data_IF_045377016188
#
_entry.id   IF_045377016188
#
_cell.length_a   1.000
_cell.length_b   1.000
_cell.length_c   1.000
_cell.angle_alpha   90.00
_cell.angle_beta   90.00
_cell.angle_gamma   90.00
#
_symmetry.space_group_name_H-M   'P 1'
#
loop_
_entity.id
_entity.type
_entity.pdbx_description
1 polymer ?
#
# COMPACT_ATOMS: atom_id res chain seq x y z
N UNK A 1 19.60 2.51 -12.57
CA UNK A 1 19.95 2.13 -13.43
C UNK A 1 19.05 0.77 -14.36
N UNK A 2 19.09 -0.45 -12.86
CA UNK A 2 18.30 -1.57 -14.11
C UNK A 2 17.14 -0.77 -13.94
N UNK A 3 16.25 -0.42 -13.42
CA UNK A 3 15.00 0.06 -13.57
C UNK A 3 14.78 0.78 -14.70
N UNK A 4 15.51 1.55 -15.17
CA UNK A 4 15.81 2.48 -16.35
C UNK A 4 15.45 2.06 -17.17
N UNK A 5 16.48 0.98 -17.85
CA UNK A 5 16.88 0.05 -18.98
C UNK A 5 16.06 -0.69 -19.08
N UNK A 6 15.10 -1.49 -18.33
CA UNK A 6 14.52 -2.91 -18.09
C UNK A 6 12.64 -2.50 -17.94
N UNK A 7 12.57 -1.52 -17.12
CA UNK A 7 11.21 -1.36 -16.74
C UNK A 7 10.12 0.13 -16.86
N UNK A 8 11.16 0.86 -17.07
CA UNK A 8 10.70 2.37 -17.21
C UNK A 8 10.13 2.84 -18.35
N UNK A 9 10.74 1.79 -19.46
CA UNK A 9 10.07 2.53 -20.90
C UNK A 9 8.03 1.69 -21.06
N UNK A 10 7.84 0.64 -19.84
CA UNK A 10 6.62 -0.01 -19.70
C UNK A 10 6.24 0.60 -18.45
N UNK A 11 6.58 1.55 -17.55
CA UNK A 11 5.97 2.06 -16.39
C UNK A 11 4.47 2.03 -16.23
N UNK A 12 4.36 3.42 -16.91
CA UNK A 12 2.81 4.20 -17.27
C UNK A 12 1.93 3.09 -17.28
N UNK A 13 2.19 2.28 -18.18
CA UNK A 13 0.87 0.79 -18.64
C UNK A 13 0.68 -0.40 -17.82
N UNK A 14 2.25 -0.84 -17.19
CA UNK A 14 2.08 -1.91 -16.26
C UNK A 14 2.34 -1.45 -14.58
N UNK A 15 2.80 -0.26 -14.64
CA UNK A 15 2.47 -0.31 -12.72
C UNK A 15 1.66 -0.73 -12.33
N UNK A 16 0.28 -1.12 -12.75
CA UNK A 16 -1.22 -1.45 -11.86
C UNK A 16 -1.14 -3.05 -12.04
N UNK A 17 -0.19 -3.89 -12.71
CA UNK A 17 -0.22 -4.82 -13.12
C UNK A 17 0.44 -5.85 -12.20
N UNK A 18 0.71 -6.57 -11.22
CA UNK A 18 1.16 -7.23 -10.20
C UNK A 18 2.38 -7.79 -10.59
N UNK A 19 2.02 -8.69 -11.62
CA UNK A 19 2.48 -9.92 -12.51
C UNK A 19 3.46 -9.40 -13.20
N UNK A 20 4.14 -7.64 -13.45
CA UNK A 20 4.54 -7.51 -14.84
C UNK A 20 6.06 -7.32 -13.69
N UNK A 21 6.11 -7.00 -12.36
CA UNK A 21 7.32 -6.98 -12.02
C UNK A 21 7.95 -5.68 -12.42
N UNK A 22 7.47 -4.28 -12.90
CA UNK A 22 7.88 -3.32 -13.64
C UNK A 22 8.01 -1.91 -12.72
N UNK A 23 7.75 -1.89 -11.16
CA UNK A 23 8.18 -0.93 -9.98
C UNK A 23 9.69 -0.80 -9.78
N UNK A 24 10.61 0.48 -9.28
CA UNK A 24 11.42 0.77 -9.40
C UNK A 24 11.97 -0.05 -8.43
N UNK A 25 11.51 -1.13 -6.95
CA UNK A 25 12.25 -1.45 -6.12
C UNK A 25 13.34 -0.42 -5.59
N UNK A 26 12.78 0.62 -5.78
CA UNK A 26 13.78 1.38 -5.12
C UNK A 26 13.44 2.27 -3.67
N UNK A 27 12.23 2.24 -3.13
CA UNK A 27 11.72 2.66 -2.22
C UNK A 27 12.42 1.81 -0.25
N UNK A 28 12.93 0.25 -0.85
CA UNK A 28 13.73 0.22 0.90
C UNK A 28 15.16 1.55 0.79
N UNK A 29 15.55 1.61 -0.80
CA UNK A 29 16.92 2.46 -0.31
C UNK A 29 16.48 4.00 -0.31
N UNK A 30 15.19 4.39 -0.30
CA UNK A 30 14.92 5.59 -0.35
C UNK A 30 14.17 6.02 1.07
N UNK A 31 13.89 4.79 1.54
CA UNK A 31 13.71 4.76 3.23
C UNK A 31 14.52 4.76 3.74
N UNK A 32 15.55 4.14 3.98
CA UNK A 32 16.88 4.14 4.53
C UNK A 32 17.77 5.47 4.07
N UNK A 33 17.07 6.32 3.38
CA UNK A 33 18.45 7.42 2.65
C UNK A 33 19.37 6.38 2.06
N UNK A 34 19.66 5.82 1.59
CA UNK A 34 21.12 4.75 0.34
C UNK A 34 21.10 5.44 -0.59
N UNK A 35 19.93 6.43 -0.99
CA UNK A 35 19.60 6.95 -2.60
C UNK A 35 19.10 8.24 -2.43
N UNK A 36 19.50 9.36 -2.91
CA UNK A 36 18.83 10.65 -2.48
C UNK A 36 18.03 10.94 -3.83
N UNK A 37 16.36 11.07 -3.40
CA UNK A 37 15.65 11.53 -4.57
C UNK A 37 15.85 12.25 -5.11
N UNK A 38 16.65 13.78 -4.91
CA UNK A 38 17.41 14.48 -6.01
C UNK A 38 18.55 13.72 -6.70
N UNK A 39 18.98 13.16 -6.58
CA UNK A 39 20.22 12.15 -7.10
C UNK A 39 19.69 11.82 -8.47
N UNK A 40 18.48 10.78 -7.76
CA UNK A 40 17.63 10.38 -8.86
C UNK A 40 17.45 10.90 -10.24
N UNK A 41 16.20 11.87 -9.53
CA UNK A 41 15.81 13.14 -10.54
C UNK A 41 16.84 13.75 -11.79
N UNK A 42 18.18 14.02 -10.94
CA UNK A 42 19.08 14.47 -11.94
C UNK A 42 19.37 13.73 -12.80
N UNK A 43 19.78 12.35 -12.18
CA UNK A 43 20.22 10.88 -13.04
C UNK A 43 19.41 11.01 -14.69
N UNK A 44 17.86 10.95 -14.17
CA UNK A 44 16.86 10.77 -14.92
C UNK A 44 16.76 11.93 -15.88
N UNK A 45 17.08 12.85 -15.76
CA UNK A 45 16.65 14.12 -16.37
C UNK A 45 18.38 14.38 -17.31
N UNK A 46 19.32 13.86 -16.75
CA UNK A 46 20.65 13.56 -17.97
C UNK A 46 20.60 12.52 -18.55
N UNK A 47 19.64 11.72 -18.91
CA UNK A 47 19.44 10.55 -20.02
C UNK A 47 17.86 10.66 -20.58
N UNK A 48 17.35 11.72 -20.72
CA UNK A 48 16.01 12.20 -21.45
C UNK A 48 15.08 11.27 -21.40
N UNK A 49 14.73 10.59 -20.52
CA UNK A 49 13.93 9.38 -20.63
C UNK A 49 12.22 9.33 -20.89
N UNK A 50 11.50 10.55 -21.08
CA UNK A 50 10.44 11.07 -21.59
C UNK A 50 9.51 10.41 -20.57
N UNK A 51 8.17 10.72 -21.20
CA UNK A 51 7.04 10.69 -20.45
C UNK A 51 6.45 10.05 -19.43
N UNK A 52 6.90 8.51 -19.77
CA UNK A 52 7.33 7.40 -18.73
C UNK A 52 8.20 7.40 -17.47
N UNK A 53 9.23 8.67 -17.67
CA UNK A 53 10.05 8.80 -16.31
C UNK A 53 9.30 10.04 -15.60
N UNK A 54 8.09 10.86 -16.30
CA UNK A 54 7.37 11.94 -15.79
C UNK A 54 6.59 11.07 -14.83
N UNK A 55 5.67 10.05 -15.48
CA UNK A 55 4.91 9.36 -14.73
C UNK A 55 5.22 8.91 -13.29
N UNK A 56 6.97 8.24 -13.42
CA UNK A 56 7.13 8.07 -12.11
C UNK A 56 7.65 8.85 -11.29
N UNK A 57 8.10 10.03 -11.95
CA UNK A 57 8.78 11.11 -11.09
C UNK A 57 8.00 12.04 -10.21
N UNK A 58 6.21 11.60 -10.61
CA UNK A 58 5.06 12.00 -9.76
C UNK A 58 5.09 11.33 -8.53
N UNK A 59 5.51 9.90 -8.83
CA UNK A 59 5.34 9.06 -7.36
C UNK A 59 6.52 9.23 -6.53
N UNK A 60 7.31 9.60 -7.14
CA UNK A 60 8.59 9.64 -6.64
C UNK A 60 8.76 10.91 -5.85
N UNK A 61 8.27 12.05 -6.06
CA UNK A 61 8.07 13.70 -5.84
C UNK A 61 6.76 13.58 -5.23
N UNK A 62 5.69 14.30 -5.90
CA UNK A 62 4.43 14.53 -5.60
C UNK A 62 3.55 13.42 -4.32
N UNK A 63 3.38 12.38 -4.41
CA UNK A 63 3.10 11.16 -3.93
C UNK A 63 3.98 11.16 -2.39
N UNK A 64 5.30 11.05 -2.79
CA UNK A 64 6.35 11.00 -1.66
C UNK A 64 6.54 12.17 -0.56
N UNK A 65 6.21 13.66 -0.77
CA UNK A 65 6.45 14.57 -0.39
C UNK A 65 5.04 14.82 0.26
N UNK A 66 3.88 14.46 -0.79
CA UNK A 66 3.02 14.72 -0.16
C UNK A 66 2.49 13.89 1.39
N UNK A 67 3.16 12.79 1.59
CA UNK A 67 2.99 11.80 2.90
C UNK A 67 4.07 12.22 4.07
N UNK A 68 5.05 12.91 3.97
CA UNK A 68 5.62 14.00 4.18
C UNK A 68 5.09 15.34 4.98
N UNK A 69 4.50 15.76 4.11
CA UNK A 69 4.11 16.84 4.28
C UNK A 69 2.35 16.51 5.25
N UNK A 70 2.10 15.64 5.20
CA UNK A 70 1.14 15.07 5.86
C UNK A 70 1.70 14.56 7.58
N UNK A 71 2.68 13.82 7.39
CA UNK A 71 3.59 13.50 8.95
C UNK A 71 3.82 14.79 9.41
N UNK A 72 4.19 15.80 8.75
CA UNK A 72 5.19 17.38 8.99
C UNK A 72 4.22 17.93 9.77
N UNK A 73 3.20 17.99 9.51
CA UNK A 73 1.46 19.10 9.50
C UNK A 73 0.45 18.49 10.56
N UNK A 74 1.03 17.12 10.99
CA UNK A 74 0.10 16.31 11.88
C UNK A 74 0.61 15.11 12.75
N UNK A 75 2.13 15.92 13.35
CA UNK A 75 2.83 14.68 14.42
C UNK A 75 2.15 14.12 15.54
N UNK A 76 1.44 14.68 15.74
CA UNK A 76 0.49 13.45 17.51
C UNK A 76 -0.57 13.01 16.57
N UNK A 77 -0.74 12.40 15.23
CA UNK A 77 -1.66 11.65 14.67
C UNK A 77 -1.53 10.66 13.38
N UNK A 78 -0.47 10.93 12.50
CA UNK A 78 -0.90 10.52 11.34
C UNK A 78 -0.57 9.03 11.53
N UNK A 79 -0.43 8.74 12.59
CA UNK A 79 -0.40 7.29 12.29
C UNK A 79 -1.46 6.82 13.21
N UNK A 80 -2.45 7.52 13.43
CA UNK A 80 -3.47 7.09 13.91
C UNK A 80 -4.73 7.33 13.55
N UNK A 81 -6.21 6.22 13.57
CA UNK A 81 -7.12 6.30 12.88
C UNK A 81 -8.02 7.76 12.81
N UNK A 82 -8.14 8.15 14.54
CA UNK A 82 -8.72 9.27 14.81
C UNK A 82 -8.26 10.54 13.89
N UNK A 83 -7.40 10.24 13.63
CA UNK A 83 -6.33 11.73 12.93
C UNK A 83 -6.06 11.54 11.93
N UNK A 84 -5.56 10.71 11.29
CA UNK A 84 -5.19 10.42 10.13
C UNK A 84 -6.40 9.98 9.11
N UNK A 85 -7.38 9.77 9.51
CA UNK A 85 -8.81 9.64 8.59
C UNK A 85 -9.44 10.98 8.57
N UNK A 86 -10.06 11.71 7.78
CA UNK A 86 -10.78 12.76 7.55
C UNK A 86 -12.18 12.51 8.12
N UNK A 87 -12.59 13.58 8.37
CA UNK A 87 -14.03 13.46 9.89
C UNK A 87 -15.10 12.82 8.62
N UNK A 88 -14.95 13.48 7.10
CA UNK A 88 -16.13 12.61 5.95
C UNK A 88 -16.30 10.64 6.42
N UNK A 89 -14.66 10.47 5.86
CA UNK A 89 -14.98 9.22 6.04
C UNK A 89 -15.05 8.47 7.11
N UNK A 90 -14.50 9.07 8.34
CA UNK A 90 -14.58 8.29 9.43
C UNK A 90 -16.10 8.27 10.20
N UNK A 91 -16.79 8.87 10.03
CA UNK A 91 -18.53 9.20 9.95
C UNK A 91 -18.95 8.18 9.08
N UNK A 92 -18.96 8.42 8.01
CA UNK A 92 -19.19 7.04 7.13
C UNK A 92 -19.09 6.09 7.45
N UNK A 93 -17.61 5.40 8.01
CA UNK A 93 -17.28 4.33 8.32
C UNK A 93 -17.91 4.06 9.24
N UNK A 94 -18.09 5.09 10.19
CA UNK A 94 -18.81 4.81 11.62
C UNK A 94 -20.32 4.57 11.31
N UNK A 95 -20.80 4.87 10.86
CA UNK A 95 -22.46 4.78 9.82
C UNK A 95 -22.33 3.37 9.54
N UNK A 96 -21.38 2.27 9.20
CA UNK A 96 -21.66 1.13 8.87
C UNK A 96 -20.80 -0.05 10.14
N UNK A 97 -20.98 0.90 10.85
CA UNK A 97 -19.87 -0.12 12.35
C UNK A 97 -20.99 -1.55 12.86
N UNK A 98 -22.37 -0.99 12.45
CA UNK A 98 -23.01 -2.25 12.75
C UNK A 98 -23.70 -3.19 11.38
N UNK A 99 -22.57 -2.90 10.61
CA UNK A 99 -23.48 -3.83 9.10
C UNK A 99 -22.47 -5.55 9.23
N UNK A 100 -23.06 -6.47 9.02
CA UNK A 100 -22.64 -7.94 9.35
C UNK A 100 -21.23 -7.64 8.62
N UNK A 101 -20.30 -8.13 9.29
CA UNK A 101 -18.90 -8.67 8.31
C UNK A 101 -19.09 -10.32 7.61
N UNK A 102 -18.90 -10.43 6.43
CA UNK A 102 -19.07 -11.64 5.72
C UNK A 102 -17.88 -12.63 6.35
N UNK A 103 -16.73 -11.97 6.98
CA UNK A 103 -15.89 -13.43 7.47
C UNK A 103 -15.28 -12.10 9.03
N UNK A 104 -14.67 -12.71 9.75
CA UNK A 104 -13.48 -12.52 10.46
C UNK A 104 -12.43 -13.25 10.53
N UNK A 105 -11.12 -12.62 10.46
CA UNK A 105 -9.65 -13.45 10.69
C UNK A 105 -9.25 -13.09 11.96
N UNK A 106 -8.49 -14.23 12.38
CA UNK A 106 -7.94 -13.69 13.59
C UNK A 106 -6.06 -12.42 12.94
N UNK A 107 -5.39 -11.84 13.87
CA UNK A 107 -4.57 -11.02 13.77
C UNK A 107 -3.35 -12.05 13.15
N UNK A 108 -3.39 -12.85 14.07
CA UNK A 108 -2.26 -14.25 13.27
C UNK A 108 -2.49 -14.96 11.82
N UNK A 109 -3.93 -14.97 11.62
CA UNK A 109 -4.18 -15.61 10.15
C UNK A 109 -3.87 -14.29 8.54
N UNK A 110 -4.08 -13.29 9.23
CA UNK A 110 -4.18 -11.96 8.67
C UNK A 110 -2.75 -12.16 8.51
N UNK A 111 -1.60 -12.18 9.48
CA UNK A 111 -0.48 -12.06 9.25
C UNK A 111 0.20 -12.98 8.65
N UNK A 112 -0.43 -14.66 8.86
CA UNK A 112 0.35 -15.64 7.54
C UNK A 112 -0.48 -16.05 6.63
N UNK A 113 -1.49 -14.78 5.93
CA UNK A 113 -1.81 -14.91 4.84
C UNK A 113 -2.93 -16.18 4.77
N UNK A 114 -3.70 -16.45 6.03
CA UNK A 114 -4.49 -17.63 5.73
C UNK A 114 -6.02 -17.31 5.70
N UNK A 115 -6.62 -16.82 4.59
CA UNK A 115 -7.82 -16.13 4.50
C UNK A 115 -8.19 -16.66 3.20
N UNK A 116 -9.52 -17.32 2.84
CA UNK A 116 -10.50 -17.42 1.82
C UNK A 116 -10.41 -16.47 0.18
N UNK A 117 -9.11 -15.42 0.47
CA UNK A 117 -8.23 -14.82 -0.98
C UNK A 117 -6.95 -15.23 -1.11
N UNK A 118 -6.96 -15.74 -2.38
CA UNK A 118 -5.95 -15.97 -2.84
C UNK A 118 -5.22 -14.44 -3.38
N UNK A 119 -5.43 -14.08 -3.99
CA UNK A 119 -5.16 -12.89 -3.89
C UNK A 119 -4.25 -12.01 -3.14
N UNK A 120 -5.00 -11.86 -1.93
CA UNK A 120 -4.82 -11.31 -0.45
C UNK A 120 -3.31 -12.18 0.02
N UNK A 121 -3.95 -13.31 0.33
CA UNK A 121 -2.87 -14.00 0.72
C UNK A 121 -1.35 -13.49 -0.01
N UNK A 122 -1.55 -13.90 -1.91
CA UNK A 122 -0.48 -13.57 -1.83
C UNK A 122 0.29 -12.64 -1.94
N UNK A 123 -0.19 -11.34 -1.64
CA UNK A 123 0.28 -10.05 -1.40
C UNK A 123 0.61 -10.20 -0.16
N UNK A 124 0.51 -10.96 0.88
CA UNK A 124 0.78 -10.77 1.94
C UNK A 124 2.00 -11.57 2.19
N UNK A 125 2.15 -12.67 1.19
CA UNK A 125 2.62 -13.95 0.90
C UNK A 125 4.49 -12.93 -0.04
N UNK A 126 3.90 -12.23 -0.71
CA UNK A 126 5.26 -11.63 -0.95
C UNK A 126 5.86 -10.19 -0.56
N UNK A 127 5.20 -9.52 0.40
CA UNK A 127 5.70 -8.71 1.76
C UNK A 127 6.60 -9.71 2.67
N UNK A 128 6.27 -10.89 3.32
CA UNK A 128 6.41 -11.79 4.22
C UNK A 128 7.95 -12.67 3.52
N UNK A 129 7.78 -12.90 1.48
CA UNK A 129 9.03 -13.55 1.78
C UNK A 129 10.08 -12.44 0.97
N UNK A 130 9.72 -11.33 0.63
CA UNK A 130 10.97 -10.14 0.09
C UNK A 130 10.60 -8.85 0.72
N UNK A 131 10.30 -9.08 1.60
CA UNK A 131 9.96 -7.26 2.34
C UNK A 131 9.57 -6.40 1.44
N UNK A 132 8.75 -6.97 0.11
CA UNK A 132 8.04 -5.47 -1.04
C UNK A 132 6.57 -6.51 -1.06
N UNK A 133 5.67 -5.19 -0.78
CA UNK A 133 4.05 -6.11 -1.52
C UNK A 133 4.36 -4.98 -2.97
N UNK A 134 3.68 -5.25 -3.64
CA UNK A 134 3.07 -4.48 -5.15
C UNK A 134 2.21 -3.28 -4.68
N UNK A 135 2.29 -2.20 -5.07
CA UNK A 135 1.91 -0.89 -4.26
C UNK A 135 0.37 -0.85 -4.87
N UNK A 136 -0.18 -1.91 -6.16
CA UNK A 136 -1.64 -1.77 -6.87
C UNK A 136 -2.23 -3.00 -5.24
N UNK A 137 -1.32 -4.02 -4.94
CA UNK A 137 -1.53 -5.02 -3.90
C UNK A 137 -2.03 -4.22 -2.81
N UNK A 138 -1.03 -3.69 -2.42
CA UNK A 138 -0.91 -2.69 -0.72
C UNK A 138 -2.32 -2.01 -0.73
N UNK A 139 -2.90 -1.29 -1.76
CA UNK A 139 -4.41 -1.00 -2.24
C UNK A 139 -5.07 -1.83 -1.28
N UNK A 140 -5.26 -2.87 -2.51
CA UNK A 140 -6.42 -4.04 -1.95
C UNK A 140 -6.27 -4.80 -1.06
N UNK A 141 -4.94 -4.70 -0.73
CA UNK A 141 -4.63 -5.81 0.91
C UNK A 141 -5.11 -4.87 1.86
N UNK A 142 -4.97 -3.43 1.96
CA UNK A 142 -5.58 -2.42 3.42
C UNK A 142 -7.10 -2.73 3.08
N UNK A 143 -7.45 -2.39 1.96
CA UNK A 143 -9.36 -2.46 1.80
C UNK A 143 -9.65 -3.46 2.18
N UNK A 144 -9.19 -4.72 2.16
CA UNK A 144 -9.69 -5.94 2.63
C UNK A 144 -9.82 -6.21 4.19
N UNK A 145 -9.01 -5.12 4.82
CA UNK A 145 -9.12 -5.49 6.22
C UNK A 145 -10.59 -4.44 7.13
N UNK A 146 -11.12 -3.47 6.28
CA UNK A 146 -12.27 -3.32 6.68
C UNK A 146 -13.66 -4.09 6.44
N UNK A 147 -13.23 -5.30 5.80
CA UNK A 147 -14.10 -6.79 5.42
C UNK A 147 -14.16 -7.66 6.89
N UNK A 148 -12.77 -7.76 7.37
CA UNK A 148 -12.35 -8.92 7.93
C UNK A 148 -11.98 -8.73 9.48
N UNK A 149 -12.10 -7.20 10.02
CA UNK A 149 -11.71 -6.61 11.21
C UNK A 149 -13.22 -6.49 11.98
N UNK A 150 -13.28 -6.07 13.14
CA UNK A 150 -14.38 -5.47 13.76
C UNK A 150 -14.72 -4.45 13.99
N UNK A 151 -13.67 -3.44 13.32
CA UNK A 151 -13.99 -2.01 13.30
C UNK A 151 -13.01 -1.26 12.44
N UNK A 152 -13.28 -0.28 11.47
CA UNK A 152 -12.79 0.48 10.91
C UNK A 152 -10.85 0.65 11.56
N UNK A 153 -11.19 1.29 12.73
CA UNK A 153 -10.30 1.54 13.73
C UNK A 153 -9.01 -0.12 13.92
N UNK A 154 -9.50 -0.94 14.10
CA UNK A 154 -8.63 -2.40 13.93
C UNK A 154 -8.33 -2.47 12.69
N UNK A 155 -8.78 -2.81 11.67
CA UNK A 155 -7.96 -2.42 10.37
C UNK A 155 -7.20 -1.59 10.21
N UNK A 156 -7.23 -0.13 10.22
CA UNK A 156 -6.14 0.49 10.68
C UNK A 156 -4.98 0.39 11.28
N UNK A 157 -5.05 -0.06 12.64
CA UNK A 157 -3.81 -0.47 13.35
C UNK A 157 -3.10 -1.97 12.90
N UNK A 158 -4.24 -2.43 12.75
CA UNK A 158 -3.60 -3.98 11.49
C UNK A 158 -2.91 -3.47 10.66
N UNK A 159 -3.24 -2.67 9.68
CA UNK A 159 -2.57 -2.00 8.30
C UNK A 159 -0.46 -1.81 8.76
N UNK A 160 -1.06 -0.82 10.05
CA UNK A 160 -0.13 0.02 10.36
C UNK A 160 1.18 -1.21 10.68
N UNK A 161 0.48 -2.04 11.82
CA UNK A 161 1.49 -3.09 12.61
C UNK A 161 1.88 -4.13 11.54
N UNK A 162 1.11 -4.31 10.05
CA UNK A 162 1.61 -5.65 9.52
C UNK A 162 2.84 -4.69 8.51
N UNK A 163 2.27 -3.58 8.09
CA UNK A 163 3.06 -2.46 7.17
C UNK A 163 4.53 -2.04 8.05
N UNK A 164 4.47 -2.10 9.33
CA UNK A 164 5.47 -1.81 9.86
C UNK A 164 6.50 -2.99 10.29
N UNK A 165 5.76 -4.02 10.19
CA UNK A 165 6.64 -5.19 10.74
C UNK A 165 7.66 -5.93 9.46
N UNK A 166 6.73 -6.00 8.81
CA UNK A 166 7.68 -6.86 7.22
C UNK A 166 7.65 -5.87 6.00
N UNK A 167 6.97 -5.03 5.86
CA UNK A 167 7.95 -3.67 4.92
C UNK A 167 9.37 -3.38 5.08
N UNK A 168 10.10 -3.44 4.05
CA UNK A 168 11.63 -2.91 4.19
C UNK A 168 11.58 -1.28 4.33
N UNK A 169 10.65 -0.65 3.53
CA UNK A 169 10.09 0.32 3.14
C UNK A 169 9.09 1.13 4.21
N UNK A 170 8.44 0.22 5.63
CA UNK A 170 7.80 0.53 6.57
C UNK A 170 8.07 1.22 7.47
N UNK A 171 7.23 2.14 8.55
CA UNK A 171 7.90 2.75 9.57
C UNK A 171 8.34 4.01 8.70
N UNK A 172 7.58 4.65 7.72
CA UNK A 172 7.53 5.60 6.88
C UNK A 172 6.76 5.98 6.65
N UNK A 173 6.43 7.53 6.51
CA UNK A 173 5.79 8.55 6.09
C UNK A 173 4.77 8.00 4.87
N UNK A 174 5.03 7.27 3.83
CA UNK A 174 4.56 6.61 2.89
C UNK A 174 3.69 5.76 3.13
N UNK A 175 4.31 5.03 4.87
CA UNK A 175 3.49 4.03 4.47
C UNK A 175 2.10 4.18 5.46
N UNK A 176 1.78 5.07 6.56
CA UNK A 176 1.09 5.84 7.24
C UNK A 176 -0.23 6.77 6.12
N UNK A 177 0.49 7.23 5.23
CA UNK A 177 -0.39 7.59 4.02
C UNK A 177 -0.79 6.95 3.22
N UNK A 178 -0.23 6.12 2.90
CA UNK A 178 -1.18 5.00 1.85
C UNK A 178 -1.74 4.24 2.57
N UNK A 179 -1.78 3.91 3.86
CA UNK A 179 -2.79 3.27 4.59
C UNK A 179 -3.73 4.42 5.21
N UNK A 180 -3.79 5.23 5.18
CA UNK A 180 -4.70 6.51 5.30
C UNK A 180 -5.18 7.17 4.34
N UNK A 181 -4.95 6.89 3.06
CA UNK A 181 -5.38 6.90 1.69
C UNK A 181 -6.54 5.42 1.53
N UNK A 182 -6.48 4.70 1.94
CA UNK A 182 -7.27 3.37 1.70
C UNK A 182 -8.50 3.53 2.83
N UNK A 183 -8.23 4.81 3.52
CA UNK A 183 -9.61 5.09 4.55
C UNK A 183 -10.46 6.67 3.85
N UNK A 184 -9.73 6.97 2.93
CA UNK A 184 -10.77 8.16 2.42
C UNK A 184 -9.20 9.77 2.68
N UNK A 185 -8.23 9.07 2.95
CA UNK A 185 -7.35 10.44 3.54
C UNK A 185 -6.83 10.68 1.45
N UNK A 186 -6.88 11.84 1.37
CA UNK A 186 -6.68 12.46 -0.12
C UNK A 186 -7.19 11.89 -1.02
N UNK A 187 -8.37 11.09 -0.66
CA UNK A 187 -9.13 10.98 -1.60
C UNK A 187 -10.56 11.76 -1.74
N UNK A 188 -11.91 10.96 -2.45
CA UNK A 188 -12.90 11.74 -2.53
C UNK A 188 -13.96 10.76 -2.16
N UNK A 189 -15.09 10.83 -1.99
CA UNK A 189 -16.54 10.37 -2.02
C UNK A 189 -16.33 9.45 -2.90
N UNK A 190 -17.00 8.23 -2.47
CA UNK A 190 -17.81 7.36 -3.60
C UNK A 190 -19.13 6.65 -3.23
N UNK A 191 -19.76 6.22 -4.47
CA UNK A 191 -21.09 5.13 -4.29
C UNK A 191 -21.03 4.61 -2.66
N UNK A 192 -21.93 5.10 -1.84
CA UNK A 192 -22.30 4.07 -0.45
C UNK A 192 -22.78 2.67 -0.53
N UNK A 193 -21.80 1.52 0.56
CA UNK A 193 -21.59 0.42 0.26
C UNK A 193 -21.48 0.21 1.77
N UNK A 194 -22.44 -1.03 1.73
CA UNK A 194 -22.15 -1.63 3.45
C UNK A 194 -20.38 -2.07 3.69
N UNK A 195 -20.67 -1.77 4.95
CA UNK A 195 -19.04 -1.96 5.45
C UNK A 195 -18.27 -0.64 5.18
N UNK A 196 -17.64 -0.58 3.88
CA UNK A 196 -17.03 0.61 3.36
C UNK A 196 -18.12 2.22 3.53
N UNK A 197 -18.57 1.91 3.70
CA UNK A 197 -19.91 3.62 3.69
C UNK A 197 -19.80 4.51 2.15
N UNK A 198 -18.78 5.59 2.04
CA UNK A 198 -18.42 6.24 1.20
C UNK A 198 -17.05 6.12 1.06
N UNK A 199 -16.47 5.49 1.71
CA UNK A 199 -14.79 5.17 1.16
C UNK A 199 -14.77 4.20 0.05
N UNK A 200 -13.76 4.60 -1.21
CA UNK A 200 -13.68 3.85 -2.04
C UNK A 200 -13.20 2.13 -1.80
N UNK A 201 -14.25 1.00 -2.56
CA UNK A 201 -13.90 -0.25 -2.10
C UNK A 201 -13.41 -0.56 -2.95
N UNK A 202 -12.57 -1.48 -2.97
CA UNK A 202 -11.75 -2.54 -3.92
C UNK A 202 -12.20 -4.01 -3.47
N UNK A 203 -13.56 -4.39 -4.32
CA UNK A 203 -13.52 -5.89 -4.31
C UNK A 203 -13.06 -6.55 -5.23
N UNK A 204 -12.81 -8.31 -4.60
CA UNK A 204 -12.48 -9.43 -5.30
C UNK A 204 -12.99 -9.42 -6.81
N UNK A 205 -14.11 -9.02 -7.31
CA UNK A 205 -14.71 -9.02 -8.39
C UNK A 205 -14.06 -8.26 -9.14
N UNK A 206 -13.71 -6.92 -8.63
CA UNK A 206 -13.19 -5.47 -9.58
C UNK A 206 -11.72 -6.24 -9.68
N UNK A 207 -11.23 -6.64 -8.57
CA UNK A 207 -9.28 -7.09 -8.99
C UNK A 207 -9.66 -8.32 -10.16
N UNK A 208 -10.45 -9.12 -9.98
CA UNK A 208 -10.15 -9.62 -11.29
C UNK A 208 -10.72 -9.51 -13.26
N UNK A 209 -10.76 -8.44 -12.88
CA UNK A 209 -10.98 -7.51 -14.18
C UNK A 209 -9.86 -6.55 -14.59
N UNK A 210 -8.64 -6.77 -13.76
CA UNK A 210 -7.60 -5.54 -13.79
C UNK A 210 -6.38 -6.85 -13.57
N UNK A 211 -6.45 -7.44 -12.81
CA UNK A 211 -5.18 -8.42 -12.51
C UNK A 211 -4.96 -9.36 -12.84
N UNK A 212 -4.02 -10.36 -13.59
CA UNK A 212 -4.37 -11.66 -13.67
C UNK A 212 -3.50 -12.27 -12.28
N UNK A 213 -4.60 -12.93 -11.28
CA UNK A 213 -4.31 -13.55 -9.80
C UNK A 213 -3.48 -14.63 -10.50
N UNK A 214 -3.87 -15.52 -10.78
CA UNK A 214 -3.07 -16.83 -11.09
C UNK A 214 -1.97 -16.53 -11.57
N UNK A 215 -1.35 -15.49 -12.65
CA UNK A 215 -0.10 -14.81 -12.74
C UNK A 215 0.61 -14.55 -11.80
N UNK A 216 -0.05 -13.56 -10.99
CA UNK A 216 0.56 -13.12 -9.98
C UNK A 216 0.60 -14.01 -8.46
N UNK A 217 0.08 -14.80 -8.18
CA UNK A 217 0.17 -15.90 -7.21
C UNK A 217 1.65 -16.90 -7.71
N UNK A 218 1.99 -16.89 -9.15
CA UNK A 218 2.56 -17.53 -9.40
C UNK A 218 3.76 -16.74 -9.51
N UNK A 219 4.23 -15.57 -9.93
CA UNK A 219 5.29 -14.67 -9.07
C UNK A 219 5.57 -15.02 -7.97
N UNK A 220 4.10 -15.09 -6.59
CA UNK A 220 4.72 -14.84 -5.29
C UNK A 220 4.93 -16.16 -5.12
N UNK A 221 4.56 -17.03 -5.33
CA UNK A 221 5.18 -18.83 -5.35
C UNK A 221 6.31 -18.83 -5.51
N UNK A 222 7.52 -18.46 -6.71
CA UNK A 222 8.51 -18.07 -6.60
C UNK A 222 9.53 -17.50 -5.80
N UNK A 223 8.97 -16.14 -5.51
CA UNK A 223 9.96 -15.75 -4.36
C UNK A 223 9.63 -16.04 -2.97
N UNK A 224 8.65 -16.93 -2.56
CA UNK A 224 8.48 -17.61 -1.47
C UNK A 224 9.30 -19.35 -1.58
N UNK A 225 9.34 -19.93 -2.57
CA UNK A 225 10.03 -20.92 -2.46
C UNK A 225 11.86 -20.43 -2.31
N UNK A 226 11.96 -19.22 -3.21
CA UNK A 226 13.61 -18.34 -3.10
C UNK A 226 13.94 -18.09 -1.96
N UNK A 227 13.04 -17.50 -1.00
CA UNK A 227 12.87 -17.04 0.30
C UNK A 227 13.36 -18.07 0.97
N UNK A 228 12.74 -19.42 1.28
CA UNK A 228 12.72 -20.70 1.48
C UNK A 228 13.68 -21.39 1.66
N UNK A 229 14.42 -21.31 0.47
CA UNK A 229 16.17 -21.77 -0.07
C UNK A 229 16.63 -21.13 1.29
N UNK A 230 16.60 -19.84 1.10
CA UNK A 230 17.82 -19.16 1.82
C UNK A 230 17.95 -19.31 3.63
N UNK A 231 16.82 -18.91 4.14
CA UNK A 231 16.57 -19.16 5.53
C UNK A 231 15.32 -20.18 6.11
N UNK A 232 15.76 -20.84 6.76
CA UNK A 232 15.37 -21.74 7.75
C UNK A 232 13.91 -21.45 8.79
N UNK A 233 14.04 -19.56 8.63
CA UNK A 233 12.98 -18.78 9.52
C UNK A 233 12.14 -18.32 8.73
N UNK A 234 11.82 -18.76 7.23
CA UNK A 234 10.77 -18.37 6.79
C UNK A 234 9.72 -19.66 6.86
N UNK A 235 10.10 -20.70 7.14
CA UNK A 235 9.75 -22.06 7.32
C UNK A 235 8.37 -21.64 7.78
N UNK A 236 7.68 -21.20 8.81
CA UNK A 236 7.09 -20.86 9.95
C UNK A 236 5.97 -19.96 9.46
N UNK A 237 6.94 -18.84 8.38
CA UNK A 237 5.77 -17.57 7.90
C UNK A 237 5.35 -17.81 6.49
N UNK A 238 5.83 -19.13 5.70
CA UNK A 238 5.48 -18.83 4.13
C UNK A 238 5.11 -20.42 3.86
N UNK A 239 3.88 -20.50 3.06
CA UNK A 239 3.69 -22.17 2.58
C UNK A 239 4.76 -22.56 2.20
N UNK A 240 4.53 -23.83 2.25
CA UNK A 240 6.09 -24.79 1.82
C UNK A 240 5.56 -25.06 0.21
N UNK A 241 6.59 -25.20 -0.79
CA UNK A 241 5.99 -25.66 -2.05
C UNK A 241 5.09 -26.68 -1.76
N UNK A 242 4.34 -27.62 -2.37
CA UNK A 242 3.33 -28.80 -2.72
C UNK A 242 4.41 -28.84 -3.77
N UNK A 243 4.67 -30.23 -3.04
CA UNK A 243 5.26 -31.13 -3.85
C UNK A 243 4.80 -32.12 -4.84
N UNK A 244 5.28 -32.49 -5.58
CA UNK A 244 4.37 -33.22 -7.04
C UNK A 244 3.44 -34.52 -6.08
N UNK A 245 4.25 -34.96 -5.31
CA UNK A 245 3.58 -35.79 -4.20
C UNK A 245 2.12 -35.52 -3.67
N UNK A 246 1.79 -33.87 -3.57
CA UNK A 246 0.44 -33.85 -2.83
C UNK A 246 -0.83 -33.95 -4.19
N UNK A 247 -0.66 -34.57 -4.82
CA UNK A 247 -1.56 -35.27 -6.18
C UNK A 247 -1.79 -36.46 -6.23
N UNK A 248 -0.89 -37.56 -5.00
CA UNK A 248 -1.51 -38.21 -4.60
C UNK A 248 -1.76 -38.56 -3.47
N UNK A 249 -1.88 -37.77 -2.52
CA UNK A 249 -2.77 -38.04 -1.01
C UNK A 249 -4.62 -37.15 -1.02
N UNK A 250 -5.11 -37.59 -1.58
CA UNK A 250 -5.51 -38.70 -1.15
C UNK A 250 -6.78 -37.82 0.26
N UNK A 251 -7.99 -37.62 -0.04
CA UNK A 251 -9.48 -37.58 0.38
C UNK A 251 -9.27 -37.39 1.99
N UNK A 252 -9.71 -36.66 2.45
CA UNK A 252 -9.61 -35.95 4.02
C UNK A 252 -10.51 -37.01 4.78
N UNK A 253 -9.89 -37.66 5.46
CA UNK A 253 -10.31 -39.07 6.00
C UNK A 253 -10.93 -38.22 7.65
N UNK A 254 -12.47 -38.74 7.93
CA UNK A 254 -12.61 -38.42 9.36
C UNK A 254 -11.93 -38.77 10.25
N UNK A 255 -11.62 -38.18 11.40
CA UNK A 255 -10.93 -37.95 13.10
C UNK A 255 -11.99 -39.31 13.50
N UNK A 256 -11.50 -40.20 14.22
CA UNK A 256 -11.97 -40.76 15.66
C UNK A 256 -11.87 -40.07 16.71
N UNK A 257 -12.71 -40.14 17.69
CA UNK A 257 -12.46 -39.85 18.86
C UNK A 257 -11.61 -40.15 20.29
N UNK A 258 -11.30 -39.78 21.07
CA UNK A 258 -10.08 -40.60 21.77
C UNK A 258 -10.75 -41.12 23.18
N UNK A 259 -9.44 -42.08 23.05
CA UNK A 259 -9.47 -43.23 24.00
C UNK A 259 -8.71 -44.10 23.40
N UNK A 260 -7.92 -44.44 25.07
CA UNK A 260 -6.95 -45.52 25.40
C UNK A 260 -5.44 -45.44 24.85
N UNK A 261 -4.39 -45.29 25.61
CA UNK A 261 -3.64 -46.30 26.43
C UNK A 261 -1.66 -46.18 25.64
N UNK A 262 -1.15 -46.11 25.82
CA UNK A 262 0.36 -46.20 25.91
C UNK A 262 1.11 -47.83 25.76
N UNK A 263 1.81 -48.66 25.12
CA UNK A 263 2.37 -49.27 25.31
C UNK A 263 3.75 -48.65 25.58
N UNK A 264 4.95 -49.06 26.06
CA UNK A 264 6.32 -49.26 26.70
C UNK A 264 7.31 -50.00 25.34
N UNK A 265 8.38 -48.95 25.76
CA UNK A 265 10.23 -49.83 25.96
C UNK A 265 10.86 -50.16 24.81
N UNK A 266 11.56 -49.44 24.41
CA UNK A 266 12.54 -50.47 23.68
C UNK A 266 13.93 -49.94 22.93
N UNK A 267 14.86 -49.76 23.29
CA UNK A 267 16.23 -49.38 22.90
C UNK A 267 17.33 -48.80 22.81
N UNK A 268 18.11 -48.00 23.07
CA UNK A 268 19.61 -47.22 22.82
C UNK A 268 19.82 -47.73 21.37
N UNK A 269 20.62 -46.40 20.60
CA UNK A 269 22.21 -46.09 20.31
C UNK A 269 22.96 -47.21 19.06
N UNK A 270 23.89 -46.69 18.55
CA UNK A 270 24.42 -45.77 18.50
C UNK A 270 24.94 -44.41 17.22
N UNK A 271 25.33 -43.41 17.39
CA UNK A 271 25.97 -42.55 16.54
C UNK A 271 26.71 -43.06 15.64
N UNK A 272 27.02 -42.06 14.60
CA UNK A 272 27.72 -42.11 12.98
C UNK A 272 28.14 -40.82 12.56
N UNK A 273 29.27 -40.20 13.16
CA UNK A 273 29.70 -38.84 12.19
C UNK A 273 30.59 -38.95 11.05
N UNK A 274 30.61 -38.57 10.00
CA UNK A 274 31.58 -37.65 9.68
C UNK A 274 31.89 -36.41 9.15
N UNK A 275 32.54 -35.93 9.85
CA UNK A 275 34.25 -35.28 9.38
C UNK A 275 34.46 -34.24 8.22
N UNK A 276 34.62 -33.52 8.21
CA UNK A 276 35.48 -32.28 7.47
C UNK A 276 35.50 -32.34 5.99
N UNK A 277 35.22 -31.19 5.54
CA UNK A 277 36.25 -30.41 4.45
C UNK A 277 36.16 -29.12 4.64
N UNK A 278 37.40 -28.76 4.77
CA UNK A 278 37.47 -27.24 4.64
C UNK A 278 38.52 -27.00 3.35
N UNK A 279 38.10 -25.90 2.50
CA UNK A 279 39.09 -25.35 1.77
C UNK A 279 39.00 -23.99 1.18
N UNK A 280 39.01 -22.98 1.27
CA UNK A 280 40.73 -22.43 1.44
C UNK A 280 40.56 -21.58 0.22
N UNK A 281 40.94 -20.26 0.27
CA UNK A 281 41.48 -18.85 -0.26
C UNK A 281 40.43 -18.25 -1.22
N UNK A 282 40.38 -16.75 -1.31
CA UNK A 282 41.05 -15.81 -2.09
C UNK A 282 40.44 -14.43 -1.57
N UNK A 283 41.04 -13.86 -0.73
CA UNK A 283 42.22 -13.10 -1.23
C UNK A 283 41.29 -11.94 -2.04
N UNK A 284 41.14 -10.76 -1.03
CA UNK A 284 41.80 -8.97 -1.65
C UNK A 284 40.63 -8.15 -2.83
N UNK A 285 39.63 -7.37 -2.44
CA UNK A 285 39.89 -6.27 -3.22
C UNK A 285 39.72 -5.10 -2.19
N UNK A 286 40.54 -4.20 -1.64
CA UNK A 286 40.71 -2.86 -1.14
C UNK A 286 39.65 -1.78 -2.46
N UNK A 287 39.70 -1.53 -1.62
CA UNK A 287 38.48 0.00 -2.77
C UNK A 287 39.58 0.73 -3.58
N UNK A 288 39.56 1.54 -4.49
CA UNK A 288 40.33 2.85 -4.66
C UNK A 288 39.72 3.81 -4.46
N UNK A 289 40.88 4.76 -4.10
CA UNK A 289 41.38 5.87 -3.42
C UNK A 289 41.19 6.87 -4.49
N UNK A 290 40.23 7.74 -4.39
CA UNK A 290 38.93 8.43 -5.32
C UNK A 290 39.88 9.90 -4.82
N UNK A 291 40.50 10.60 -5.83
CA UNK A 291 41.11 12.05 -5.41
C UNK A 291 39.52 12.85 -5.62
N UNK A 292 39.73 13.83 -4.68
CA UNK A 292 38.57 14.85 -4.50
C UNK A 292 38.49 15.94 -5.76
N UNK A 293 37.94 16.55 -6.22
CA UNK A 293 37.57 17.65 -7.19
C UNK A 293 38.00 19.09 -6.29
N UNK A 294 38.74 19.81 -7.26
CA UNK A 294 38.69 21.23 -6.67
C UNK A 294 37.36 22.31 -6.69
N UNK A 295 37.24 23.09 -5.13
CA UNK A 295 36.01 23.50 -4.24
C UNK A 295 35.71 24.02 -4.83
N UNK A 296 34.25 24.20 -4.88
CA UNK A 296 33.17 25.06 -5.26
C UNK A 296 32.94 25.97 -3.65
N UNK A 297 33.47 27.57 -3.78
CA UNK A 297 33.10 28.53 -2.68
C UNK A 297 32.17 28.58 -1.90
N UNK A 298 32.56 28.81 -0.37
CA UNK A 298 31.04 28.70 0.41
C UNK A 298 30.35 29.96 -0.08
N UNK A 299 28.91 30.12 0.11
CA UNK A 299 28.24 31.27 -0.07
C UNK A 299 28.10 31.89 1.65
N UNK A 300 27.72 33.48 1.69
CA UNK A 300 28.21 34.09 2.97
C UNK A 300 27.17 33.25 3.81
N UNK A 301 26.79 33.66 5.03
CA UNK A 301 25.20 33.17 6.24
C UNK A 301 24.50 33.89 5.75
N UNK A 302 23.55 33.36 5.65
CA UNK A 302 22.44 34.31 5.59
C UNK A 302 22.16 35.16 7.40
N UNK A 303 21.97 36.23 7.60
CA UNK A 303 21.42 37.42 7.82
C UNK A 303 21.00 37.22 9.05
N UNK A 304 20.55 37.13 10.25
CA UNK A 304 20.41 36.91 12.09
C UNK A 304 19.26 37.82 11.59
N UNK A 305 17.83 37.44 11.57
CA UNK A 305 17.04 38.50 12.55
C UNK A 305 16.75 38.55 13.34
N UNK A 306 16.85 39.63 13.71
CA UNK A 306 17.30 39.99 15.30
C UNK A 306 15.55 39.78 15.93
N UNK A 307 15.59 40.13 17.04
CA UNK A 307 14.43 39.98 18.29
C UNK A 307 13.81 41.34 17.71
N UNK A 308 12.50 41.24 17.69
CA UNK A 308 11.47 42.29 18.16
C UNK A 308 10.49 42.19 18.95
N UNK A 309 10.23 43.09 19.64
CA UNK A 309 9.60 43.36 20.77
C UNK A 309 8.32 43.21 20.44
N UNK A 310 7.08 42.31 21.20
CA UNK A 310 5.87 42.23 21.47
C UNK A 310 5.52 43.60 21.98
N UNK A 311 4.89 44.70 21.34
CA UNK A 311 3.92 45.73 21.63
C UNK A 311 2.67 45.37 22.08
N UNK A 312 2.01 45.14 23.31
CA UNK A 312 0.89 45.12 23.72
C UNK A 312 0.06 46.23 23.50
N UNK A 313 -0.78 46.54 22.84
CA UNK A 313 -1.73 47.65 22.53
C UNK A 313 -3.50 47.64 23.01
N UNK A 314 -3.65 47.52 24.39
CA UNK A 314 -5.33 47.59 25.03
C UNK A 314 -5.85 48.88 24.06
N UNK A 315 -6.98 48.90 23.72
CA UNK A 315 -7.76 49.73 23.14
C UNK A 315 -9.43 49.68 23.20
N UNK A 316 -9.93 49.91 23.77
CA UNK A 316 -11.67 50.03 23.97
C UNK A 316 -11.91 50.76 22.94
N UNK A 317 -13.22 50.02 21.72
CA UNK A 317 -13.78 51.02 21.16
C UNK A 317 -15.07 50.08 20.85
N UNK A 318 -16.56 50.57 20.40
CA UNK A 318 -18.16 50.00 20.53
C UNK A 318 -18.68 50.13 19.11
N UNK A 319 -19.92 49.50 18.63
CA UNK A 319 -20.73 49.64 18.19
C UNK A 319 -20.83 49.78 16.75
N UNK A 320 -21.69 48.65 16.06
CA UNK A 320 -22.06 48.87 14.51
C UNK A 320 -22.69 47.69 13.42
N UNK A 321 -24.03 47.27 14.04
CA UNK A 321 -24.67 46.47 12.83
C UNK A 321 -25.23 47.25 12.37
N UNK A 322 -25.04 46.31 11.34
CA UNK A 322 -26.21 46.33 9.72
C UNK A 322 -26.03 45.39 8.90
N UNK A 323 -27.53 44.99 9.16
CA UNK A 323 -27.50 43.80 7.88
C UNK A 323 -27.47 43.78 6.26
N UNK A 324 -26.72 42.27 5.52
CA UNK A 324 -26.91 42.61 3.73
C UNK A 324 -28.37 42.29 3.76
N UNK A 325 -28.72 43.09 2.64
CA UNK A 325 -30.58 42.69 2.18
C UNK A 325 -30.22 41.82 0.88
N UNK A 326 -31.12 41.03 0.92
CA UNK A 326 -31.40 40.25 -0.73
C UNK A 326 -32.02 40.99 -1.86
N UNK A 327 -31.29 40.84 -3.14
CA UNK A 327 -32.25 41.44 -3.81
C UNK A 327 -31.61 40.67 -5.21
N UNK A 328 -32.61 39.91 -6.02
CA UNK A 328 -33.03 39.42 -7.22
C UNK A 328 -32.44 38.93 -8.64
N UNK A 329 -32.83 38.12 -8.90
CA UNK A 329 -32.14 37.89 -10.54
C UNK A 329 -33.09 36.80 -10.71
N UNK A 330 -33.67 37.41 -11.66
CA UNK A 330 -35.09 36.91 -12.72
C UNK A 330 -34.74 35.77 -13.36
N UNK A 331 -35.41 35.02 -14.06
CA UNK A 331 -35.86 33.81 -14.89
C UNK A 331 -35.49 34.70 -16.23
N UNK A 332 -35.95 33.70 -17.34
CA UNK A 332 -36.47 33.52 -17.95
C UNK A 332 -36.77 32.32 -19.41
N UNK A 333 -37.30 31.69 -19.69
CA UNK A 333 -38.05 30.93 -20.39
C UNK A 333 -37.82 30.19 -20.93
N UNK A 334 -38.63 28.69 -20.85
CA UNK A 334 -38.45 27.99 -22.24
C UNK A 334 -39.36 28.05 -23.27
N UNK A 335 -38.75 27.73 -24.43
CA UNK A 335 -38.76 27.95 -26.15
C UNK A 335 -39.52 26.73 -26.53
N UNK A 336 -40.91 26.35 -27.17
CA UNK A 336 -40.96 24.97 -27.92
C UNK A 336 -41.13 25.96 -29.47
N UNK A 337 -40.84 25.07 -30.26
CA UNK A 337 -42.02 25.47 -31.76
C UNK A 337 -42.84 24.09 -31.93
N UNK A 338 -44.13 24.52 -32.24
CA UNK A 338 -45.01 23.67 -33.41
C UNK A 338 -44.14 23.77 -34.56
N UNK A 339 -44.56 22.81 -35.51
CA UNK A 339 -45.61 21.43 -35.85
C UNK A 339 -46.00 21.96 -37.46
N UNK A 340 -46.17 20.83 -38.27
CA UNK A 340 -46.02 21.26 -39.52
C UNK A 340 -46.35 19.30 -40.48
N UNK A 341 -47.50 18.83 -39.95
CA UNK A 341 -48.55 18.35 -41.12
C UNK A 341 -48.20 17.24 -41.91
N UNK A 342 -48.37 15.75 -42.08
CA UNK A 342 -49.14 15.35 -42.85
C UNK A 342 -50.06 14.07 -42.45
N UNK A 343 -51.03 14.02 -42.67
CA UNK A 343 -52.09 13.05 -43.07
C UNK A 343 -51.64 11.10 -43.52
N UNK A 344 -52.32 10.27 -43.36
CA UNK A 344 -53.54 10.39 -43.48
C UNK A 344 -54.23 9.05 -42.71
N UNK A 345 -55.82 9.20 -42.85
CA UNK A 345 -57.15 8.16 -43.00
C UNK A 345 -57.06 6.59 -42.27
N UNK A 346 -57.98 7.06 -42.17
CA UNK A 346 -59.27 5.93 -41.77
C UNK A 346 -59.36 4.71 -40.94
N UNK A 347 -60.31 4.89 -39.86
CA UNK A 347 -61.50 3.90 -39.71
C UNK A 347 -61.90 3.91 -38.12
N UNK A 348 -63.51 4.51 -37.97
CA UNK A 348 -64.51 3.50 -38.10
C UNK A 348 -64.72 2.79 -36.62
N UNK A 349 -65.74 2.80 -35.79
CA UNK A 349 -66.72 4.14 -35.70
C UNK A 349 -67.57 4.03 -34.61
#
# INVERSE_FOLDING_TARGET
>A
EVFARRHLGQYQQKRKDPAAQCQSQLSPYLHFGQISTLQVLLWLQQHGLGVQAEAWAEELVVRRELARNMAFYNPEGYDRYQSAVPSWARLSLEAHASDARPRRFSVEDLELGRTDDEAWNAAQHEMLASGHMHNYMRMYWCKQLLLWTASPREAFETACRLNDRWELDGRDENGYMGIAWCFGNHDNEFPERPIFGTVRSMTRSGLKGKVDVARYVEVVRKKCAFALGQDARYGALLPRPRGILSFFAGTPRRQPAPGAGPPTSGAAAPASTPAAAALGAAALLSPPKTAAPPGIAAAPPAATCAEGEVAVVSGRGQVGTQPLVASDASSPSRKRPRGEQAEPEASHG
#
